data_IF_015978795171
#
_entry.id   IF_015978795171
#
_cell.length_a   1.000
_cell.length_b   1.000
_cell.length_c   1.000
_cell.angle_alpha   90.00
_cell.angle_beta   90.00
_cell.angle_gamma   90.00
#
_symmetry.space_group_name_H-M   'P 1'
#
loop_
_entity.id
_entity.type
_entity.pdbx_description
1 polymer ?
#
# COMPACT_ATOMS: atom_id res chain seq x y z
N UNK A 1 20.58 -4.99 1.77
CA UNK A 1 19.84 -4.25 0.78
C UNK A 1 18.30 -3.76 0.51
N UNK A 2 18.39 -2.64 1.43
CA UNK A 2 16.80 -1.72 1.17
C UNK A 2 16.63 -1.32 0.20
N UNK A 3 15.76 -1.13 -0.68
CA UNK A 3 15.55 -0.41 -1.71
C UNK A 3 14.19 0.74 -1.24
N UNK A 4 13.73 0.46 -0.52
CA UNK A 4 13.11 1.45 -0.06
C UNK A 4 13.15 1.39 1.52
N UNK A 5 13.97 2.49 1.76
CA UNK A 5 13.83 2.79 2.78
C UNK A 5 13.08 3.20 4.03
N UNK A 6 12.33 3.83 3.40
CA UNK A 6 10.86 4.86 4.10
C UNK A 6 9.98 4.79 3.64
N UNK A 7 8.63 4.03 4.12
CA UNK A 7 7.29 4.11 3.66
C UNK A 7 7.23 5.51 3.01
N UNK A 8 6.82 6.20 2.90
CA UNK A 8 6.28 7.31 2.36
C UNK A 8 4.70 7.42 1.34
N UNK A 9 3.39 7.63 1.91
CA UNK A 9 2.40 7.15 1.03
C UNK A 9 1.65 8.23 0.24
N UNK A 10 3.05 9.33 0.20
CA UNK A 10 2.35 10.58 -0.69
C UNK A 10 1.55 11.17 -0.03
N UNK A 11 1.73 11.30 0.94
CA UNK A 11 0.56 12.28 1.97
C UNK A 11 -1.28 11.92 1.47
N UNK A 12 -1.45 10.52 0.80
CA UNK A 12 -2.61 9.73 0.13
C UNK A 12 -2.61 9.10 1.53
N UNK A 13 -3.21 9.47 2.67
CA UNK A 13 -3.56 8.81 3.45
C UNK A 13 -5.39 8.12 3.13
N UNK A 14 -5.72 6.96 3.03
CA UNK A 14 -6.81 6.67 2.03
C UNK A 14 -6.90 5.94 1.09
N UNK A 15 -5.67 5.94 0.15
CA UNK A 15 -6.01 5.34 -0.67
C UNK A 15 -6.26 6.12 -2.01
N UNK A 16 -6.06 7.31 -2.10
CA UNK A 16 -6.91 8.38 -2.84
C UNK A 16 -6.37 9.17 -3.43
N UNK A 17 -5.01 8.73 -4.31
CA UNK A 17 -4.40 9.49 -4.57
C UNK A 17 -4.81 10.88 -5.62
N UNK A 18 -6.08 9.70 -6.98
CA UNK A 18 -6.58 10.68 -7.78
C UNK A 18 -7.64 12.14 -7.27
N UNK A 19 -8.10 11.68 -5.92
CA UNK A 19 -8.61 12.76 -5.14
C UNK A 19 -7.70 13.91 -4.46
N UNK A 20 -6.49 13.36 -4.00
CA UNK A 20 -5.45 14.45 -3.54
C UNK A 20 -4.97 15.15 -4.47
N UNK A 21 -4.83 14.86 -5.85
CA UNK A 21 -4.39 15.25 -6.94
C UNK A 21 -5.19 16.34 -7.00
N UNK A 22 -6.98 16.02 -7.45
CA UNK A 22 -7.77 17.08 -8.15
C UNK A 22 -8.41 18.08 -6.90
N UNK A 23 -8.34 17.44 -5.46
CA UNK A 23 -8.41 18.42 -4.52
C UNK A 23 -7.58 19.62 -4.09
N UNK A 24 -6.00 18.84 -4.46
CA UNK A 24 -5.23 19.94 -3.51
C UNK A 24 -4.58 20.65 -5.22
N UNK A 25 -4.50 20.44 -6.05
CA UNK A 25 -3.58 20.66 -7.43
C UNK A 25 -4.97 20.92 -8.72
N UNK A 26 -5.84 20.51 -8.69
CA UNK A 26 -6.49 20.91 -10.01
C UNK A 26 -7.32 22.07 -9.49
N UNK A 27 -7.76 21.88 -8.49
CA UNK A 27 -9.20 22.44 -8.09
C UNK A 27 -8.61 23.90 -7.43
N UNK A 28 -7.11 24.45 -7.05
CA UNK A 28 -6.81 24.95 -6.39
C UNK A 28 -5.82 26.07 -7.39
N UNK A 29 -5.37 25.19 -8.61
CA UNK A 29 -4.01 25.67 -9.17
C UNK A 29 -4.51 26.50 -10.55
N UNK A 30 -4.96 27.63 -11.05
CA UNK A 30 -4.98 27.75 -12.07
C UNK A 30 -3.60 28.23 -13.12
N UNK A 31 -2.71 28.60 -12.53
CA UNK A 31 -1.67 28.70 -13.74
C UNK A 31 -0.82 27.43 -14.07
N UNK A 32 -0.89 27.71 -15.29
CA UNK A 32 -0.40 26.09 -16.14
C UNK A 32 1.26 26.17 -16.08
N UNK A 33 2.18 27.80 -15.82
CA UNK A 33 3.20 26.98 -15.25
C UNK A 33 2.93 26.56 -13.97
N UNK A 34 2.63 27.39 -12.98
CA UNK A 34 2.52 26.48 -11.69
C UNK A 34 2.67 25.26 -11.49
N UNK A 35 1.25 25.00 -11.93
CA UNK A 35 0.73 23.14 -12.26
C UNK A 35 1.74 22.08 -12.60
N UNK A 36 2.98 22.71 -13.71
CA UNK A 36 3.80 22.28 -14.08
C UNK A 36 4.99 22.05 -13.02
N UNK A 37 4.93 23.07 -12.14
CA UNK A 37 6.19 23.21 -11.37
C UNK A 37 5.66 22.13 -10.09
N UNK A 38 4.48 21.73 -9.62
CA UNK A 38 4.00 21.48 -8.74
C UNK A 38 4.11 19.78 -9.22
N UNK A 39 4.06 19.53 -10.65
CA UNK A 39 4.06 18.06 -10.95
C UNK A 39 5.46 17.52 -11.02
N UNK A 40 6.08 18.28 -11.66
CA UNK A 40 7.49 17.99 -11.48
C UNK A 40 8.49 17.57 -10.42
N UNK A 41 7.58 18.64 -9.04
CA UNK A 41 8.11 18.41 -7.64
C UNK A 41 7.04 17.84 -6.99
N UNK A 42 6.51 18.58 -5.92
CA UNK A 42 5.79 17.63 -5.12
C UNK A 42 4.72 16.73 -5.20
N UNK A 43 4.30 16.55 -6.29
CA UNK A 43 3.26 15.90 -6.97
C UNK A 43 4.03 14.54 -7.45
N UNK A 44 5.60 14.22 -8.49
CA UNK A 44 5.97 13.86 -8.73
C UNK A 44 6.55 12.61 -7.46
N UNK A 45 7.03 13.05 -6.28
CA UNK A 45 7.68 12.70 -5.09
C UNK A 45 6.09 11.70 -4.88
N UNK A 46 5.45 12.23 -4.43
CA UNK A 46 3.79 11.57 -3.75
C UNK A 46 3.89 10.53 -4.94
N UNK A 47 3.51 10.97 -5.98
CA UNK A 47 3.55 10.03 -7.17
C UNK A 47 4.25 8.27 -6.99
N UNK A 48 5.77 8.81 -7.04
CA UNK A 48 6.65 7.68 -6.59
C UNK A 48 6.16 6.77 -5.39
N UNK A 49 6.65 7.74 -4.45
CA UNK A 49 5.99 7.25 -2.86
C UNK A 49 5.26 6.16 -2.90
N UNK A 50 3.56 6.54 -3.25
CA UNK A 50 2.84 5.88 -3.72
C UNK A 50 3.15 4.83 -4.72
N UNK A 51 3.27 4.82 -5.57
CA UNK A 51 3.69 3.65 -5.97
C UNK A 51 4.44 2.36 -5.47
N UNK A 52 5.77 3.10 -5.42
CA UNK A 52 6.72 2.02 -4.65
C UNK A 52 6.18 1.37 -3.31
N UNK A 53 5.15 2.31 -2.57
CA UNK A 53 5.07 1.40 -1.43
C UNK A 53 3.70 0.46 -1.56
N UNK A 54 2.64 0.71 -2.86
CA UNK A 54 1.64 -0.04 -3.57
C UNK A 54 2.08 -1.53 -3.87
N UNK A 55 3.09 -1.52 -4.62
CA UNK A 55 4.30 -2.40 -5.31
C UNK A 55 4.84 -3.23 -4.46
N UNK A 56 5.47 -2.60 -3.54
CA UNK A 56 6.05 -3.80 -2.08
C UNK A 56 4.79 -3.99 -1.22
N UNK A 57 3.90 -3.68 -1.29
CA UNK A 57 2.53 -4.48 -0.39
C UNK A 57 1.99 -5.53 -1.16
N UNK A 58 2.11 -5.15 -2.40
CA UNK A 58 1.45 -6.21 -3.21
C UNK A 58 1.99 -7.29 -3.29
N UNK A 59 3.35 -7.30 -3.69
CA UNK A 59 4.69 -8.54 -3.77
C UNK A 59 4.75 -9.14 -2.36
N UNK A 60 4.32 -8.10 -1.52
CA UNK A 60 4.92 -8.49 0.07
C UNK A 60 3.59 -9.61 0.39
N UNK A 61 2.78 -9.30 0.02
CA UNK A 61 1.32 -10.06 0.33
C UNK A 61 1.04 -11.14 -0.49
N UNK A 62 1.74 -11.46 -1.53
CA UNK A 62 1.63 -12.59 -2.77
C UNK A 62 2.85 -13.52 -1.44
N UNK A 63 4.03 -13.14 -1.41
CA UNK A 63 5.22 -13.69 -0.92
C UNK A 63 4.61 -14.57 0.61
N UNK A 64 4.39 -13.54 1.15
CA UNK A 64 3.57 -14.03 2.64
C UNK A 64 2.65 -15.04 2.40
N UNK A 65 1.73 -14.75 1.79
CA UNK A 65 0.18 -15.84 1.55
C UNK A 65 1.13 -16.84 1.09
N UNK A 66 2.07 -17.05 0.47
CA UNK A 66 2.65 -18.59 -0.53
C UNK A 66 3.14 -19.35 0.93
N UNK A 67 4.02 -18.42 1.70
CA UNK A 67 4.82 -18.97 3.18
C UNK A 67 3.64 -19.73 3.48
N UNK A 68 2.71 -18.77 4.23
CA UNK A 68 1.27 -19.59 4.61
C UNK A 68 0.72 -20.92 3.82
N UNK A 69 0.72 -21.22 2.32
CA UNK A 69 0.31 -22.46 1.64
C UNK A 69 1.26 -23.46 2.06
N UNK A 70 2.47 -23.16 1.96
CA UNK A 70 3.33 -24.37 2.33
C UNK A 70 3.21 -24.95 3.63
N UNK A 71 2.52 -24.75 4.35
CA UNK A 71 1.87 -25.30 5.78
C UNK A 71 0.71 -26.37 5.37
N UNK A 72 0.64 -27.89 5.91
CA UNK A 72 -0.38 -28.48 5.75
C UNK A 72 -1.58 -28.20 6.23
N UNK A 73 -1.78 -27.58 7.48
CA UNK A 73 -3.32 -27.43 7.85
C UNK A 73 -3.87 -25.79 7.03
N UNK A 74 -2.93 -25.17 5.88
CA UNK A 74 -3.80 -24.13 5.60
C UNK A 74 -4.12 -24.47 4.14
N UNK A 75 -5.10 -24.03 4.55
CA UNK A 75 -5.91 -24.20 2.68
C UNK A 75 -6.12 -22.56 1.89
N UNK A 76 -6.18 -22.65 0.52
CA UNK A 76 -5.67 -21.87 0.05
C UNK A 76 -7.48 -21.49 -0.79
N UNK A 77 -7.79 -20.28 -0.79
CA UNK A 77 -9.23 -19.70 -1.39
C UNK A 77 -9.01 -20.68 -3.12
N UNK A 78 -10.21 -21.13 -3.19
CA UNK A 78 -10.44 -21.44 -4.90
C UNK A 78 -10.74 -20.43 -4.75
N UNK A 79 -10.23 -18.81 -5.76
CA UNK A 79 -10.38 -18.11 -6.32
C UNK A 79 -10.96 -16.84 -5.62
N UNK A 80 -11.26 -15.72 -5.86
CA UNK A 80 -11.32 -14.38 -5.63
C UNK A 80 -12.24 -14.75 -3.97
N UNK A 81 -12.30 -15.04 -3.09
CA UNK A 81 -13.34 -14.65 -2.01
C UNK A 81 -13.07 -13.64 -1.75
N UNK A 82 -14.06 -12.93 -1.33
CA UNK A 82 -13.91 -11.06 -1.00
C UNK A 82 -13.36 -11.00 0.64
N UNK A 83 -12.56 -10.87 0.91
CA UNK A 83 -11.78 -10.77 2.41
C UNK A 83 -11.68 -11.95 3.14
N UNK A 84 -11.29 -12.60 2.15
CA UNK A 84 -10.72 -14.85 2.76
C UNK A 84 -9.32 -14.84 1.49
N UNK A 85 -8.24 -14.58 2.28
CA UNK A 85 -7.15 -15.16 1.34
C UNK A 85 -6.58 -16.30 1.56
N UNK A 86 -6.80 -17.01 3.07
CA UNK A 86 -6.75 -18.35 3.25
C UNK A 86 -7.23 -18.91 4.75
N UNK A 87 -7.45 -20.22 4.85
CA UNK A 87 -8.10 -20.54 5.97
C UNK A 87 -7.06 -21.65 6.61
N UNK A 88 -6.93 -21.39 8.22
CA UNK A 88 -6.16 -22.51 8.88
C UNK A 88 -6.73 -23.10 9.38
N UNK A 89 -7.35 -24.51 9.69
CA UNK A 89 -7.87 -25.28 10.17
C UNK A 89 -9.68 -25.47 10.15
N UNK A 90 -9.90 -24.84 9.02
CA UNK A 90 -11.15 -24.47 8.47
C UNK A 90 -12.01 -23.37 8.80
N UNK A 91 -10.66 -22.46 9.62
CA UNK A 91 -11.28 -21.05 10.19
C UNK A 91 -10.83 -19.94 8.98
N UNK A 92 -11.01 -19.09 8.15
CA UNK A 92 -11.05 -18.28 7.40
C UNK A 92 -10.06 -16.66 8.35
N UNK A 93 -9.09 -16.24 7.67
CA UNK A 93 -8.25 -15.44 7.76
C UNK A 93 -8.38 -14.57 6.42
N UNK A 94 -7.64 -13.07 6.99
CA UNK A 94 -7.96 -12.52 5.93
C UNK A 94 -6.53 -11.35 6.38
N UNK A 95 -5.33 -11.65 5.58
CA UNK A 95 -4.20 -11.65 5.61
C UNK A 95 -4.31 -9.69 5.53
N UNK A 96 -3.43 -8.95 6.79
CA UNK A 96 -3.46 -7.38 6.59
C UNK A 96 -1.56 -7.31 6.87
N UNK A 97 -0.96 -6.69 6.17
CA UNK A 97 0.36 -6.18 6.51
C UNK A 97 0.15 -4.76 6.75
N UNK A 98 0.92 -4.29 8.37
CA UNK A 98 0.64 -2.98 8.15
C UNK A 98 1.70 -2.87 9.32
N UNK A 99 2.22 -1.48 9.63
CA UNK A 99 3.51 -1.06 10.16
C UNK A 99 3.05 -1.63 11.68
N UNK A 100 4.60 -1.95 12.23
CA UNK A 100 4.50 -2.65 13.96
C UNK A 100 4.03 -1.49 14.95
N UNK A 101 3.26 -1.61 15.55
CA UNK A 101 3.07 0.10 16.54
C UNK A 101 3.96 -0.10 17.01
N UNK A 102 4.61 1.58 17.05
CA UNK A 102 5.80 1.92 17.95
C UNK A 102 5.89 2.19 19.57
N UNK A 103 4.13 1.95 20.18
CA UNK A 103 4.03 1.68 21.50
C UNK A 103 4.59 0.37 21.99
N UNK A 104 4.58 -0.93 21.15
CA UNK A 104 4.54 -2.01 21.65
C UNK A 104 6.36 -2.16 21.48
N UNK A 105 7.23 -1.43 21.12
CA UNK A 105 8.43 -0.77 21.22
C UNK A 105 9.21 -0.37 22.23
N UNK A 106 8.47 0.13 23.00
CA UNK A 106 8.83 0.71 24.31
C UNK A 106 8.71 -0.44 25.38
N UNK A 107 9.62 -0.54 25.91
CA UNK A 107 10.04 -1.25 27.53
C UNK A 107 9.50 -1.07 28.22
#
# INVERSE_FOLDING_TARGET
MNRLQHFDWGGSFGNSLEKNIVNNYVKKIQSYQVINDEIEGSLLNSLRGYTLNSWYNHWTSIIIEDLFKDHETVLPTVGLVKKIDFFINDIPFDLKVTYFPEQLLKR
#
